data_IF_933861464634
#
_entry.id   IF_933861464634
#
_cell.length_a   1.000
_cell.length_b   1.000
_cell.length_c   1.000
_cell.angle_alpha   90.00
_cell.angle_beta   90.00
_cell.angle_gamma   90.00
#
_symmetry.space_group_name_H-M   'P 1'
#
loop_
_entity.id
_entity.type
_entity.pdbx_description
1 polymer ?
#
# COMPACT_ATOMS: atom_id res chain seq x y z
N UNK A 1 -14.34 -5.49 65.36
CA UNK A 1 -14.94 -4.18 65.41
C UNK A 1 -14.43 -3.67 64.23
N UNK A 2 -15.36 -3.03 63.22
CA UNK A 2 -15.37 -2.58 61.54
C UNK A 2 -14.07 -1.24 61.80
N UNK A 3 -13.57 -0.89 61.12
CA UNK A 3 -12.81 0.60 60.88
C UNK A 3 -12.77 1.13 59.57
N UNK A 4 -14.29 1.63 59.05
CA UNK A 4 -14.38 2.62 57.74
C UNK A 4 -12.83 3.33 57.12
N UNK A 5 -12.17 2.97 56.27
CA UNK A 5 -10.70 3.96 55.52
C UNK A 5 -12.15 4.29 54.00
N UNK A 6 -12.53 5.37 53.76
CA UNK A 6 -13.50 5.92 52.94
C UNK A 6 -12.33 7.04 52.28
N UNK A 7 -12.10 6.45 51.24
CA UNK A 7 -11.65 7.12 49.54
C UNK A 7 -11.18 8.47 49.77
N UNK A 8 -9.62 8.82 50.11
CA UNK A 8 -9.38 9.88 50.04
C UNK A 8 -8.79 10.06 48.76
N UNK A 9 -8.58 9.16 47.76
CA UNK A 9 -8.12 9.00 46.48
C UNK A 9 -9.72 9.50 45.29
N UNK A 10 -9.49 10.55 45.39
CA UNK A 10 -10.58 10.71 43.74
C UNK A 10 -10.91 12.51 43.79
N UNK A 11 -10.77 13.04 44.52
CA UNK A 11 -10.92 14.50 44.03
C UNK A 11 -9.74 15.28 43.49
N UNK A 12 -8.51 14.75 43.47
CA UNK A 12 -7.88 15.99 42.96
C UNK A 12 -7.60 15.29 41.71
N UNK A 13 -7.48 13.72 41.43
CA UNK A 13 -7.97 13.46 40.01
C UNK A 13 -8.78 13.57 39.20
N UNK A 14 -9.93 13.72 39.57
CA UNK A 14 -11.49 14.09 39.50
C UNK A 14 -11.35 15.75 38.66
N UNK A 15 -10.51 16.50 39.83
CA UNK A 15 -10.27 18.04 39.29
C UNK A 15 -9.49 18.03 38.47
N UNK A 16 -8.36 17.41 37.88
CA UNK A 16 -7.63 17.39 36.82
C UNK A 16 -8.09 17.04 35.51
N UNK A 17 -9.48 16.03 35.39
CA UNK A 17 -9.74 15.07 34.52
C UNK A 17 -10.84 16.40 33.96
N UNK A 18 -11.92 17.28 34.66
CA UNK A 18 -12.49 17.73 34.52
C UNK A 18 -12.08 19.29 34.15
N UNK A 19 -10.45 19.61 34.38
CA UNK A 19 -9.71 20.70 33.80
C UNK A 19 -9.19 20.29 32.44
N UNK A 20 -9.18 19.38 32.13
CA UNK A 20 -8.17 18.98 30.72
C UNK A 20 -9.51 18.64 29.66
N UNK A 21 -10.69 18.58 30.28
CA UNK A 21 -11.91 18.21 29.27
C UNK A 21 -12.62 19.61 29.08
N UNK A 22 -12.33 20.55 29.70
CA UNK A 22 -13.14 21.79 29.74
C UNK A 22 -12.05 22.29 28.77
N UNK A 23 -10.42 22.48 28.68
CA UNK A 23 -9.46 22.85 27.83
C UNK A 23 -10.06 22.66 26.52
N UNK A 24 -9.95 20.95 26.13
CA UNK A 24 -11.03 20.36 24.90
C UNK A 24 -11.59 21.03 24.55
N UNK A 25 -12.59 21.27 25.36
CA UNK A 25 -13.67 21.25 24.66
C UNK A 25 -13.45 23.12 24.18
N UNK A 26 -13.12 24.01 24.89
CA UNK A 26 -12.63 25.56 24.82
C UNK A 26 -11.96 25.16 23.32
N UNK A 27 -10.47 24.49 23.06
CA UNK A 27 -10.06 24.59 21.82
C UNK A 27 -10.84 24.00 20.40
N UNK A 28 -12.07 23.17 20.93
CA UNK A 28 -13.16 22.74 19.77
C UNK A 28 -13.85 23.90 19.27
N UNK A 29 -14.10 24.54 19.99
CA UNK A 29 -15.12 25.78 19.82
C UNK A 29 -14.30 26.76 19.18
N UNK A 30 -13.15 27.30 19.49
CA UNK A 30 -12.27 27.94 18.64
C UNK A 30 -11.67 27.88 17.81
N UNK A 31 -11.44 26.01 17.34
CA UNK A 31 -11.61 25.45 15.94
C UNK A 31 -12.48 25.88 14.87
N UNK A 32 -14.10 25.41 15.62
CA UNK A 32 -15.43 25.44 14.78
C UNK A 32 -15.25 26.90 14.86
N UNK A 33 -14.96 27.80 15.47
CA UNK A 33 -15.32 29.24 14.99
C UNK A 33 -14.19 30.00 14.35
N UNK A 34 -12.82 29.27 14.21
CA UNK A 34 -12.14 29.64 13.25
C UNK A 34 -12.28 29.09 11.72
N UNK A 35 -13.10 28.01 11.39
CA UNK A 35 -13.43 27.29 10.55
C UNK A 35 -14.91 27.53 9.85
N UNK A 36 -15.33 28.07 10.87
CA UNK A 36 -16.90 28.61 10.53
C UNK A 36 -17.18 29.80 9.84
N UNK A 37 -16.09 30.51 9.54
CA UNK A 37 -15.86 31.88 9.34
C UNK A 37 -15.73 32.38 7.39
N UNK A 38 -15.95 31.17 7.01
CA UNK A 38 -15.58 31.34 5.27
C UNK A 38 -16.49 30.41 4.26
N UNK A 39 -17.71 31.07 4.58
CA UNK A 39 -18.69 31.09 3.81
C UNK A 39 -19.63 31.81 3.34
N UNK A 40 -19.64 33.20 3.14
CA UNK A 40 -21.23 34.21 2.69
C UNK A 40 -21.25 34.12 1.18
N UNK A 41 -22.48 33.67 1.07
CA UNK A 41 -23.29 33.54 -0.29
C UNK A 41 -23.09 34.68 -0.98
N UNK A 42 -22.42 35.12 -2.14
CA UNK A 42 -22.81 36.00 -3.34
C UNK A 42 -23.75 35.56 -4.47
N UNK A 43 -24.94 35.82 -3.87
CA UNK A 43 -26.33 35.55 -5.24
C UNK A 43 -26.23 36.75 -5.93
N UNK A 44 -26.19 37.10 -6.87
CA UNK A 44 -26.54 37.96 -7.91
C UNK A 44 -27.44 37.78 -8.87
N UNK A 45 -28.60 38.13 -8.97
CA UNK A 45 -29.55 37.78 -9.86
C UNK A 45 -29.01 38.99 -11.16
N UNK A 46 -29.52 38.05 -12.51
CA UNK A 46 -29.74 38.78 -13.95
C UNK A 46 -30.53 38.08 -14.32
N UNK A 47 -31.85 38.96 -14.48
CA UNK A 47 -33.15 38.71 -15.35
C UNK A 47 -32.66 39.03 -16.98
N UNK A 48 -32.61 38.08 -18.04
CA UNK A 48 -32.75 38.90 -19.22
C UNK A 48 -33.71 37.32 -19.78
N UNK A 49 -34.96 37.89 -20.38
CA UNK A 49 -35.38 36.72 -20.99
C UNK A 49 -35.55 36.14 -21.87
N UNK A 50 -35.98 35.31 -22.52
CA UNK A 50 -36.02 35.04 -23.76
C UNK A 50 -36.58 33.25 -23.89
N UNK A 51 -37.61 32.86 -24.30
CA UNK A 51 -38.15 32.14 -25.09
C UNK A 51 -38.40 30.81 -24.86
N UNK A 52 -39.85 30.15 -24.75
CA UNK A 52 -40.05 28.95 -24.65
C UNK A 52 -40.10 27.87 -25.68
N UNK A 53 -38.99 27.19 -26.18
CA UNK A 53 -40.13 26.07 -27.00
C UNK A 53 -39.99 24.65 -26.38
N UNK A 54 -41.35 24.48 -25.91
CA UNK A 54 -41.87 23.09 -25.64
C UNK A 54 -41.17 22.13 -26.47
N UNK A 55 -41.21 20.87 -26.35
CA UNK A 55 -40.76 19.78 -26.75
C UNK A 55 -40.78 18.33 -25.66
N UNK A 56 -42.02 17.74 -25.14
CA UNK A 56 -42.07 16.64 -24.16
C UNK A 56 -41.35 15.48 -25.07
N UNK A 57 -40.73 14.75 -23.89
CA UNK A 57 -40.78 13.11 -24.28
C UNK A 57 -40.40 12.69 -22.82
N UNK A 58 -41.11 11.83 -22.14
CA UNK A 58 -41.51 11.27 -21.02
C UNK A 58 -40.42 10.39 -20.98
N UNK A 59 -40.27 9.76 -19.59
CA UNK A 59 -40.06 8.85 -18.76
C UNK A 59 -38.44 8.09 -18.58
N UNK A 60 -38.61 7.93 -17.22
CA UNK A 60 -37.75 6.69 -16.32
C UNK A 60 -36.62 7.01 -15.69
N UNK A 61 -36.26 7.15 -14.58
CA UNK A 61 -35.61 6.96 -14.00
C UNK A 61 -34.59 5.34 -14.02
N UNK A 62 -33.80 6.22 -14.32
CA UNK A 62 -32.08 5.13 -14.23
C UNK A 62 -31.56 5.48 -12.93
N UNK A 63 -31.37 4.85 -12.04
CA UNK A 63 -30.95 4.67 -11.10
C UNK A 63 -29.54 3.97 -11.37
N UNK A 64 -29.02 5.02 -11.80
CA UNK A 64 -27.05 4.75 -11.92
C UNK A 64 -26.52 4.44 -10.53
N UNK A 65 -26.28 3.29 -10.33
CA UNK A 65 -25.82 2.04 -9.96
C UNK A 65 -23.85 2.77 -10.34
N UNK A 66 -23.66 3.61 -9.62
CA UNK A 66 -22.01 4.48 -9.79
C UNK A 66 -20.98 3.13 -10.35
N UNK A 67 -20.71 2.77 -11.05
CA UNK A 67 -20.15 2.39 -12.09
C UNK A 67 -18.49 2.84 -11.30
N UNK A 68 -18.08 2.00 -10.21
CA UNK A 68 -16.36 2.33 -9.89
C UNK A 68 -15.57 2.48 -10.90
N UNK A 69 -15.52 3.31 -11.29
CA UNK A 69 -14.06 3.59 -12.55
C UNK A 69 -13.00 3.92 -12.21
N UNK A 70 -12.74 2.53 -11.20
CA UNK A 70 -11.33 2.32 -10.11
C UNK A 70 -10.57 1.25 -11.65
N UNK A 71 -11.04 1.51 -12.62
CA UNK A 71 -10.04 0.62 -14.07
C UNK A 71 -10.12 -1.09 -13.72
N UNK A 72 -11.17 -1.23 -13.29
CA UNK A 72 -11.18 -3.05 -12.60
C UNK A 72 -10.24 -3.15 -11.62
N UNK A 73 -9.91 -2.76 -11.00
CA UNK A 73 -9.49 -2.84 -9.69
C UNK A 73 -10.39 -3.58 -8.49
N UNK A 74 -10.21 -5.25 -8.51
CA UNK A 74 -10.59 -6.04 -7.34
C UNK A 74 -10.42 -5.49 -6.12
N UNK A 75 -10.99 -5.19 -4.93
CA UNK A 75 -10.90 -5.33 -3.74
C UNK A 75 -10.68 -6.39 -2.86
N UNK A 76 -9.82 -6.55 -1.57
CA UNK A 76 -9.73 -8.05 -1.01
C UNK A 76 -10.61 -8.73 -1.36
N UNK A 77 -11.92 -8.69 -0.52
CA UNK A 77 -12.93 -9.05 -0.77
C UNK A 77 -13.64 -9.79 -2.15
N UNK A 78 -13.42 -8.78 -3.41
CA UNK A 78 -13.77 -9.22 -4.54
C UNK A 78 -12.77 -10.44 -4.83
N UNK A 79 -11.26 -10.30 -4.72
CA UNK A 79 -10.23 -10.95 -5.28
C UNK A 79 -9.93 -12.61 -4.59
N UNK A 80 -10.43 -13.48 -5.67
CA UNK A 80 -10.00 -14.58 -4.97
C UNK A 80 -8.24 -15.20 -4.72
N UNK A 81 -7.42 -14.45 -5.76
CA UNK A 81 -6.16 -14.46 -5.52
C UNK A 81 -5.93 -13.73 -4.69
N UNK A 82 -6.34 -12.64 -3.63
CA UNK A 82 -5.32 -11.59 -3.12
C UNK A 82 -5.56 -12.46 -1.52
N UNK A 83 -4.56 -12.18 -1.16
CA UNK A 83 -4.20 -12.72 0.68
C UNK A 83 -4.82 -11.25 1.27
N UNK A 84 -5.09 -10.99 2.59
CA UNK A 84 -5.12 -10.41 3.93
C UNK A 84 -3.75 -9.91 4.08
N UNK A 85 -3.03 -8.45 3.44
CA UNK A 85 -1.89 -8.66 4.17
C UNK A 85 -1.20 -8.00 5.45
N UNK A 86 -2.35 -8.04 6.20
CA UNK A 86 -1.95 -7.95 7.25
C UNK A 86 -1.85 -9.74 8.17
N UNK A 87 -2.44 -10.74 7.40
CA UNK A 87 -1.74 -12.09 7.23
C UNK A 87 -0.62 -12.41 7.16
N UNK A 88 -0.38 -11.82 5.84
CA UNK A 88 0.93 -12.07 5.60
C UNK A 88 1.73 -11.64 5.94
N UNK A 89 1.92 -10.38 6.07
CA UNK A 89 2.69 -9.86 7.75
C UNK A 89 2.83 -10.37 8.53
N UNK A 90 2.09 -11.21 9.26
CA UNK A 90 1.94 -11.85 10.78
C UNK A 90 2.85 -13.44 10.13
N UNK A 91 2.39 -13.85 8.67
CA UNK A 91 3.05 -14.47 8.51
C UNK A 91 4.86 -14.30 8.49
N UNK A 92 5.48 -13.53 7.90
CA UNK A 92 6.29 -13.19 7.67
C UNK A 92 6.83 -12.32 8.22
N UNK A 93 6.77 -11.68 9.64
CA UNK A 93 6.99 -10.94 10.39
C UNK A 93 8.66 -11.32 11.52
N UNK A 94 8.68 -12.75 11.28
CA UNK A 94 9.57 -13.35 12.70
C UNK A 94 10.55 -12.92 11.97
N UNK A 95 11.19 -13.38 10.74
CA UNK A 95 12.53 -13.36 9.94
C UNK A 95 12.51 -12.00 10.49
N UNK A 96 11.89 -10.83 10.56
CA UNK A 96 12.53 -9.32 10.45
C UNK A 96 12.88 -8.87 11.89
N UNK A 97 12.16 -9.57 13.01
CA UNK A 97 12.62 -9.70 14.13
C UNK A 97 13.57 -10.53 14.52
N UNK A 98 14.15 -11.71 13.42
CA UNK A 98 15.22 -12.33 14.03
C UNK A 98 14.58 -13.50 14.29
N UNK A 99 14.06 -14.39 13.99
CA UNK A 99 13.05 -15.66 14.48
C UNK A 99 13.31 -16.38 13.31
N UNK A 100 13.86 -17.67 12.75
CA UNK A 100 13.44 -18.33 11.91
C UNK A 100 12.50 -19.22 11.98
N UNK A 101 11.08 -18.65 12.45
CA UNK A 101 9.94 -19.86 12.70
C UNK A 101 9.08 -18.71 12.40
N UNK A 102 8.17 -19.48 11.57
CA UNK A 102 7.27 -18.89 10.31
C UNK A 102 6.17 -20.02 10.96
N UNK A 103 4.95 -18.86 11.01
CA UNK A 103 3.36 -19.41 11.27
C UNK A 103 3.54 -20.04 9.83
N UNK A 104 3.25 -21.43 9.54
CA UNK A 104 2.82 -22.44 8.86
C UNK A 104 1.50 -22.17 8.79
N UNK A 105 0.95 -21.82 7.47
CA UNK A 105 -0.16 -21.42 6.65
C UNK A 105 -1.56 -22.75 7.19
N UNK A 106 -2.35 -22.34 7.65
CA UNK A 106 -3.44 -23.47 8.05
C UNK A 106 -3.90 -24.30 7.31
N UNK A 107 -4.03 -23.97 5.84
CA UNK A 107 -4.57 -24.54 4.36
C UNK A 107 -3.64 -25.20 4.03
N UNK A 108 -2.27 -25.68 4.70
CA UNK A 108 -1.33 -26.57 4.24
C UNK A 108 -1.04 -26.43 2.48
N UNK A 109 -0.91 -25.43 2.02
CA UNK A 109 -0.60 -24.62 0.58
C UNK A 109 0.84 -24.26 0.95
N UNK A 110 1.53 -23.96 0.09
CA UNK A 110 2.73 -23.17 0.06
C UNK A 110 2.31 -22.27 -1.50
N UNK A 111 2.53 -20.61 -0.65
CA UNK A 111 2.45 -19.48 -1.24
C UNK A 111 3.67 -18.89 -1.94
N UNK A 112 4.03 -18.06 -2.83
CA UNK A 112 4.44 -16.75 -3.39
C UNK A 112 3.72 -15.81 -3.36
N UNK A 113 4.72 -14.68 -2.84
CA UNK A 113 3.93 -13.33 -3.53
C UNK A 113 4.96 -12.92 -4.20
N UNK A 114 4.78 -12.76 -5.57
CA UNK A 114 6.23 -11.89 -6.46
C UNK A 114 5.67 -10.10 -6.40
N UNK A 115 6.71 -9.72 -5.92
CA UNK A 115 6.92 -8.31 -5.09
C UNK A 115 7.59 -7.64 -6.05
N UNK A 116 6.92 -6.28 -6.84
CA UNK A 116 8.01 -5.70 -7.96
C UNK A 116 7.99 -4.00 -7.31
N UNK A 117 9.26 -3.64 -6.88
CA UNK A 117 9.23 -2.23 -5.89
C UNK A 117 9.67 -1.15 -7.20
N UNK A 118 9.47 0.39 -7.18
CA UNK A 118 9.93 1.18 -7.75
C UNK A 118 9.36 1.53 -9.57
N UNK A 119 7.88 0.70 -9.63
CA UNK A 119 7.62 1.00 -10.74
C UNK A 119 6.24 2.04 -10.69
N UNK A 120 5.57 2.28 -11.53
CA UNK A 120 5.65 1.44 -12.80
C UNK A 120 6.56 2.31 -13.99
N UNK A 121 7.63 1.42 -14.87
CA UNK A 121 8.59 2.32 -15.63
C UNK A 121 7.63 1.92 -16.94
N UNK A 122 8.03 2.34 -17.85
CA UNK A 122 7.46 2.51 -19.40
C UNK A 122 8.48 1.31 -20.07
N UNK A 123 9.77 1.09 -19.57
CA UNK A 123 10.52 -0.50 -20.00
C UNK A 123 10.21 -1.67 -19.54
N UNK A 124 10.32 -1.40 -18.38
CA UNK A 124 10.33 -2.79 -17.81
C UNK A 124 9.02 -2.97 -17.55
N UNK A 125 8.09 -2.37 -16.98
CA UNK A 125 7.04 -2.53 -16.52
C UNK A 125 5.93 -3.61 -17.59
N UNK A 126 5.35 -3.45 -18.47
CA UNK A 126 4.95 -4.05 -19.51
C UNK A 126 5.56 -5.11 -19.67
N UNK A 127 6.85 -5.33 -19.79
CA UNK A 127 7.29 -7.16 -19.92
C UNK A 127 6.74 -7.22 -18.77
N UNK A 128 7.04 -7.12 -17.80
CA UNK A 128 6.71 -7.96 -16.77
C UNK A 128 5.41 -8.58 -16.64
N UNK A 129 4.76 -7.71 -17.09
CA UNK A 129 2.89 -7.90 -17.10
C UNK A 129 2.36 -8.90 -18.55
N UNK A 130 3.33 -8.99 -19.40
CA UNK A 130 3.21 -9.86 -20.38
C UNK A 130 3.76 -11.73 -19.79
N UNK A 131 5.01 -11.18 -18.99
CA UNK A 131 5.48 -12.54 -18.49
C UNK A 131 4.43 -13.44 -17.69
N UNK A 132 3.92 -12.32 -16.72
CA UNK A 132 3.01 -12.38 -15.48
C UNK A 132 1.59 -13.09 -16.44
N UNK A 133 1.36 -12.28 -17.42
CA UNK A 133 0.04 -13.20 -18.03
C UNK A 133 0.04 -14.28 -18.83
N UNK A 134 1.61 -14.30 -19.61
CA UNK A 134 1.59 -15.90 -20.47
C UNK A 134 1.78 -17.02 -19.19
N UNK A 135 2.28 -16.83 -17.65
CA UNK A 135 2.25 -17.78 -17.01
C UNK A 135 0.86 -18.27 -16.27
N UNK A 136 -0.22 -17.05 -16.35
CA UNK A 136 -1.29 -16.79 -15.61
C UNK A 136 -0.93 -16.74 -13.86
N UNK A 137 0.17 -15.74 -13.54
CA UNK A 137 0.20 -15.26 -12.08
C UNK A 137 0.00 -13.95 -12.11
N UNK A 138 -0.11 -13.71 -10.51
CA UNK A 138 -0.37 -12.06 -10.38
C UNK A 138 0.05 -11.66 -9.05
N UNK A 139 0.70 -10.91 -9.43
CA UNK A 139 1.88 -9.49 -8.58
C UNK A 139 1.34 -9.05 -7.78
N UNK A 140 2.15 -8.55 -6.89
CA UNK A 140 1.63 -7.00 -6.06
C UNK A 140 2.69 -5.89 -6.54
N UNK A 141 2.80 -5.14 -7.02
CA UNK A 141 2.79 -3.86 -7.49
C UNK A 141 3.00 -2.72 -6.52
N UNK A 142 4.27 -2.49 -5.89
CA UNK A 142 4.82 -1.19 -4.67
C UNK A 142 4.98 -0.14 -6.00
N UNK A 143 3.71 0.39 -6.20
CA UNK A 143 4.47 1.93 -6.57
C UNK A 143 4.59 2.95 -6.47
N UNK A 144 5.70 3.95 -6.84
CA UNK A 144 6.44 5.30 -6.45
C UNK A 144 5.20 5.83 -7.27
N UNK A 145 5.06 6.94 -6.43
CA UNK A 145 3.80 7.99 -6.67
C UNK A 145 4.22 8.87 -8.06
N UNK A 146 5.63 9.23 -7.50
CA UNK A 146 6.30 10.32 -8.41
C UNK A 146 6.74 9.23 -10.14
N UNK A 147 6.48 8.39 -9.83
CA UNK A 147 6.41 7.81 -11.49
C UNK A 147 5.10 8.00 -12.40
N UNK A 148 4.31 8.16 -11.60
CA UNK A 148 2.94 8.36 -12.18
C UNK A 148 2.74 9.97 -12.75
N UNK A 149 3.85 10.58 -11.99
CA UNK A 149 4.18 11.96 -12.69
C UNK A 149 4.59 12.48 -14.12
N UNK A 150 5.54 11.35 -14.15
CA UNK A 150 6.41 11.03 -15.04
C UNK A 150 5.92 11.15 -16.66
N UNK A 151 4.83 10.38 -16.88
CA UNK A 151 4.03 10.19 -18.26
C UNK A 151 2.52 9.65 -17.99
N UNK A 152 1.77 9.98 -19.12
CA UNK A 152 0.51 9.45 -19.26
C UNK A 152 0.61 8.20 -19.44
N UNK A 153 1.79 7.38 -20.53
CA UNK A 153 1.86 6.41 -20.45
C UNK A 153 2.04 5.47 -19.11
N UNK A 154 3.32 5.99 -17.63
CA UNK A 154 2.97 5.38 -16.69
C UNK A 154 1.86 4.73 -16.10
N UNK A 155 0.73 6.08 -15.73
CA UNK A 155 -0.40 5.58 -15.55
C UNK A 155 -1.39 4.90 -16.77
N UNK A 156 -1.67 4.69 -17.82
CA UNK A 156 -1.92 3.63 -18.20
C UNK A 156 -0.99 2.67 -18.41
N UNK A 157 -0.17 2.17 -17.57
CA UNK A 157 0.70 0.76 -17.27
C UNK A 157 0.30 0.36 -16.09
N UNK A 158 0.09 1.56 -15.10
CA UNK A 158 -0.93 1.36 -13.77
C UNK A 158 -2.20 0.89 -13.66
N UNK A 159 -2.90 1.40 -14.69
CA UNK A 159 -4.10 1.16 -15.18
C UNK A 159 -4.21 -0.46 -15.37
N UNK A 160 -3.54 -1.05 -16.27
CA UNK A 160 -3.11 -2.37 -17.03
C UNK A 160 -2.49 -3.00 -15.64
N UNK A 161 -1.84 -2.75 -14.80
CA UNK A 161 -1.44 -3.56 -13.62
C UNK A 161 -3.04 -3.89 -12.93
N UNK A 162 -3.82 -2.56 -12.35
CA UNK A 162 -5.25 -2.86 -12.08
C UNK A 162 -5.83 -3.91 -12.71
N UNK A 163 -6.25 -4.03 -13.83
CA UNK A 163 -7.33 -4.53 -14.92
C UNK A 163 -6.97 -5.56 -14.92
N UNK A 164 -5.63 -6.06 -15.04
CA UNK A 164 -5.03 -7.44 -15.35
C UNK A 164 -5.40 -8.79 -14.35
N UNK A 165 -5.21 -7.94 -12.80
CA UNK A 165 -5.97 -8.30 -11.66
C UNK A 165 -4.63 -8.38 -11.07
N UNK A 166 -3.45 -7.55 -10.77
CA UNK A 166 -2.44 -7.48 -10.07
C UNK A 166 -2.84 -6.45 -8.98
N UNK A 167 -2.06 -6.67 -7.59
CA UNK A 167 -2.37 -5.74 -6.36
C UNK A 167 -1.71 -4.58 -6.66
N UNK A 168 -2.24 -3.67 -6.18
CA UNK A 168 -1.43 -2.32 -6.23
C UNK A 168 -1.19 -2.03 -4.57
N UNK A 169 0.14 -1.51 -3.93
CA UNK A 169 0.98 -0.77 -3.15
C UNK A 169 1.39 0.11 -3.20
N UNK A 170 1.90 0.85 -1.82
CA UNK A 170 2.21 2.61 -2.01
C UNK A 170 3.58 1.82 -1.80
N UNK A 171 4.67 2.77 -2.58
CA UNK A 171 6.09 3.08 -1.83
C UNK A 171 6.54 3.96 -1.72
N UNK A 172 5.75 5.35 -1.10
CA UNK A 172 5.60 6.40 -1.26
C UNK A 172 5.47 7.27 -2.09
N UNK A 173 5.82 8.25 -2.18
CA UNK A 173 5.42 9.14 -3.75
C UNK A 173 6.93 9.23 -4.25
N UNK A 174 8.00 10.09 -3.34
CA UNK A 174 9.22 10.28 -3.54
C UNK A 174 10.44 9.39 -3.51
N UNK A 175 10.50 8.07 -2.83
CA UNK A 175 11.77 7.54 -2.93
C UNK A 175 13.12 7.86 -1.98
N UNK A 176 12.55 9.72 -1.83
CA UNK A 176 13.25 10.31 -1.28
C UNK A 176 13.84 10.00 0.09
N UNK A 177 15.36 9.13 0.23
CA UNK A 177 15.64 8.61 1.91
C UNK A 177 16.10 9.80 2.57
N UNK A 178 16.78 11.11 1.97
CA UNK A 178 16.89 12.39 2.84
C UNK A 178 15.75 12.98 3.60
N UNK A 179 14.72 12.70 2.81
CA UNK A 179 13.39 13.52 3.36
C UNK A 179 12.61 12.32 4.02
N UNK A 180 12.24 11.54 3.91
CA UNK A 180 12.19 10.18 4.62
C UNK A 180 12.82 9.43 5.90
N UNK A 181 13.94 9.73 5.74
CA UNK A 181 14.93 9.42 6.80
C UNK A 181 16.27 10.16 7.57
N UNK A 182 16.05 11.47 7.68
CA UNK A 182 16.47 12.35 8.00
C UNK A 182 17.61 12.34 9.34
N UNK A 183 19.22 11.68 9.12
CA UNK A 183 19.93 11.39 9.32
C UNK A 183 19.92 9.31 9.71
N UNK A 184 19.34 8.81 8.72
CA UNK A 184 19.01 7.72 9.32
C UNK A 184 17.74 7.16 9.87
N UNK A 185 16.83 7.95 10.30
CA UNK A 185 16.05 7.77 11.62
C UNK A 185 14.66 8.21 10.83
N UNK A 186 13.30 7.62 10.69
CA UNK A 186 11.82 7.60 9.67
C UNK A 186 11.74 8.97 10.62
N UNK A 187 11.17 10.18 9.87
CA UNK A 187 10.32 11.35 10.17
C UNK A 187 9.46 10.55 10.09
N UNK A 188 8.51 10.50 10.89
CA UNK A 188 6.96 10.18 10.77
C UNK A 188 6.03 10.42 9.84
N UNK A 189 6.43 12.42 10.08
CA UNK A 189 5.51 13.21 8.85
C UNK A 189 5.97 13.52 8.16
N UNK A 190 7.19 13.27 7.45
CA UNK A 190 7.43 13.50 6.21
C UNK A 190 6.85 12.34 5.66
N UNK A 191 7.40 10.99 5.78
CA UNK A 191 6.71 9.91 5.86
C UNK A 191 5.37 9.42 5.44
N UNK A 192 4.33 9.92 6.45
CA UNK A 192 2.93 9.67 6.18
C UNK A 192 2.55 11.08 5.17
N UNK A 193 3.03 12.10 4.86
CA UNK A 193 2.92 13.06 4.14
C UNK A 193 3.15 12.60 2.76
N UNK A 194 4.09 11.80 2.42
CA UNK A 194 4.80 11.00 0.90
C UNK A 194 3.44 10.03 0.88
N UNK A 195 3.25 9.08 1.77
CA UNK A 195 2.63 7.90 1.60
C UNK A 195 1.02 8.14 1.19
N UNK A 196 0.29 9.63 1.91
CA UNK A 196 -0.65 10.25 1.48
C UNK A 196 -0.63 11.09 -0.19
N UNK A 197 0.54 11.58 -0.30
CA UNK A 197 1.04 12.12 -1.48
C UNK A 197 0.82 10.81 -2.62
N UNK A 198 1.26 9.68 -2.50
CA UNK A 198 1.47 8.94 -3.41
C UNK A 198 -0.39 8.24 -3.13
N UNK A 199 -1.07 8.14 -2.46
CA UNK A 199 -2.24 7.48 -2.45
C UNK A 199 -2.92 8.61 -3.14
N UNK A 200 -3.10 9.83 -3.52
CA UNK A 200 -3.63 10.71 -4.22
C UNK A 200 -3.35 10.56 -5.63
N UNK A 201 -1.77 10.23 -5.46
CA UNK A 201 -1.39 10.05 -7.20
C UNK A 201 -2.24 8.75 -8.13
N UNK A 202 -2.35 7.78 -6.91
CA UNK A 202 -2.78 6.29 -7.43
C UNK A 202 -4.47 6.84 -7.13
N UNK A 203 -5.11 7.35 -6.75
CA UNK A 203 -6.47 7.81 -7.14
C UNK A 203 -6.56 8.30 -8.42
N UNK A 204 -5.70 9.44 -8.75
CA UNK A 204 -6.10 10.02 -9.68
C UNK A 204 -6.08 9.15 -11.27
N UNK A 205 -4.90 8.44 -10.63
CA UNK A 205 -4.77 7.57 -12.15
C UNK A 205 -6.15 6.34 -12.41
N UNK A 206 -6.00 5.56 -11.35
CA UNK A 206 -7.45 4.68 -10.88
C UNK A 206 -8.65 5.21 -10.22
N UNK A 207 -8.93 6.26 -10.32
CA UNK A 207 -10.28 6.59 -9.99
C UNK A 207 -10.34 6.95 -8.09
N UNK A 208 -11.32 7.45 -7.73
CA UNK A 208 -11.37 7.92 -6.39
C UNK A 208 -11.90 7.44 -5.19
N UNK A 209 -12.57 6.37 -5.99
CA UNK A 209 -12.81 4.96 -4.88
C UNK A 209 -11.73 3.84 -4.92
N UNK A 210 -10.31 4.10 -5.38
CA UNK A 210 -9.30 3.33 -5.35
C UNK A 210 -8.37 3.62 -3.68
N UNK A 211 -8.09 2.47 -3.14
CA UNK A 211 -7.59 2.20 -2.00
C UNK A 211 -6.46 1.24 -1.66
N UNK A 212 -5.39 1.48 -1.25
CA UNK A 212 -4.69 0.38 -0.59
C UNK A 212 -4.35 0.76 0.72
N UNK A 213 -4.08 -0.55 1.01
CA UNK A 213 -3.61 -0.55 2.86
C UNK A 213 -2.25 -1.12 2.55
N UNK A 214 -1.74 -1.31 2.08
CA UNK A 214 -0.44 -2.06 1.55
C UNK A 214 0.78 -0.92 1.33
N UNK A 215 2.10 -0.74 2.12
CA UNK A 215 3.08 -0.16 1.94
C UNK A 215 4.36 -0.81 1.91
N UNK A 216 5.27 -0.56 1.26
CA UNK A 216 6.94 -1.12 1.92
C UNK A 216 7.21 0.25 1.31
N UNK A 217 8.17 0.44 2.53
CA UNK A 217 9.28 1.39 2.65
C UNK A 217 10.20 1.32 1.94
N UNK A 218 11.13 2.77 1.03
CA UNK A 218 11.65 2.50 0.43
C UNK A 218 13.33 2.07 1.63
N UNK A 219 14.02 1.09 1.17
CA UNK A 219 15.10 0.09 1.37
C UNK A 219 14.72 -0.31 2.60
N UNK A 220 13.30 -0.73 2.76
CA UNK A 220 12.39 -1.73 3.70
C UNK A 220 12.47 -1.34 5.21
N UNK A 221 11.38 -1.58 5.94
CA UNK A 221 11.16 -0.82 7.51
C UNK A 221 12.37 -1.07 8.46
N UNK A 222 12.75 -2.34 8.36
CA UNK A 222 13.70 -2.69 9.06
C UNK A 222 15.01 -2.24 9.09
N UNK A 223 15.53 -1.05 7.96
CA UNK A 223 16.94 -0.38 7.70
C UNK A 223 16.78 0.66 8.42
N UNK A 224 16.30 0.89 9.11
CA UNK A 224 15.46 2.62 9.24
C UNK A 224 15.33 2.60 10.95
N UNK A 225 16.00 3.76 11.70
CA UNK A 225 15.46 3.85 13.28
C UNK A 225 14.65 5.16 13.31
N UNK A 226 14.21 5.19 14.32
CA UNK A 226 12.49 5.16 14.90
C UNK A 226 11.52 5.19 14.30
N UNK A 227 11.19 3.82 14.73
CA UNK A 227 10.28 2.47 13.94
C UNK A 227 8.70 3.20 14.55
N UNK A 228 8.55 3.34 15.67
CA UNK A 228 7.36 3.72 17.19
C UNK A 228 6.82 4.63 16.47
N UNK A 229 7.27 5.52 16.19
CA UNK A 229 6.12 6.51 16.03
C UNK A 229 5.35 6.19 14.43
N UNK A 230 6.12 5.62 13.57
CA UNK A 230 5.45 5.97 12.37
C UNK A 230 4.21 4.69 12.68
N UNK A 231 4.98 3.43 13.09
CA UNK A 231 4.46 2.34 13.31
C UNK A 231 2.63 2.62 14.07
N UNK A 232 2.64 3.25 14.95
CA UNK A 232 1.24 4.21 15.20
C UNK A 232 0.41 4.45 14.76
N UNK A 233 1.07 5.50 13.60
CA UNK A 233 0.32 5.96 12.53
C UNK A 233 -0.02 4.56 11.66
N UNK A 234 0.35 3.56 11.32
CA UNK A 234 0.37 2.65 10.47
C UNK A 234 -0.99 1.95 11.03
N UNK A 235 -0.48 1.35 12.22
CA UNK A 235 -1.59 0.82 13.31
C UNK A 235 -2.96 1.16 13.38
N UNK A 236 -2.81 2.75 13.84
CA UNK A 236 -4.49 3.55 13.83
C UNK A 236 -5.02 3.24 12.63
N UNK A 237 -4.47 3.72 11.61
CA UNK A 237 -4.77 3.66 10.06
C UNK A 237 -4.98 2.71 9.08
N UNK A 238 -4.73 1.50 9.94
CA UNK A 238 -4.99 -0.02 9.24
C UNK A 238 -4.44 -0.48 8.24
N UNK A 239 -3.07 0.16 8.12
CA UNK A 239 -1.94 -0.23 6.99
C UNK A 239 -0.88 -1.04 7.66
N UNK A 240 -1.00 -2.30 6.35
CA UNK A 240 -0.26 -2.89 6.68
C UNK A 240 1.26 -2.65 6.36
N UNK A 241 2.51 -2.78 7.21
CA UNK A 241 3.89 -2.71 6.32
C UNK A 241 4.52 -3.71 5.81
N UNK A 242 4.52 -3.89 4.39
CA UNK A 242 5.36 -5.36 3.95
C UNK A 242 6.78 -5.12 3.40
N UNK A 243 7.56 -5.96 4.05
CA UNK A 243 9.14 -6.28 3.53
C UNK A 243 9.01 -7.48 2.57
N UNK A 244 10.11 -7.82 2.77
CA UNK A 244 10.26 -9.32 2.11
C UNK A 244 11.15 -10.18 2.86
N UNK A 245 10.96 -11.39 2.35
CA UNK A 245 11.86 -12.21 3.03
C UNK A 245 12.54 -13.43 2.09
N UNK A 246 12.28 -13.38 1.05
CA UNK A 246 12.89 -13.62 0.14
C UNK A 246 13.38 -12.94 -1.08
N UNK A 247 14.56 -13.04 -1.90
CA UNK A 247 15.01 -11.47 -2.65
C UNK A 247 15.97 -11.99 -4.38
N UNK A 248 15.87 -11.59 -5.70
CA UNK A 248 16.45 -12.01 -6.24
C UNK A 248 17.78 -11.23 -6.34
N UNK A 249 17.97 -10.20 -5.16
CA UNK A 249 19.23 -9.30 -4.91
C UNK A 249 19.35 -8.18 -6.20
N UNK A 250 18.51 -8.02 -6.77
CA UNK A 250 18.84 -7.49 -8.27
C UNK A 250 19.65 -5.77 -7.89
N UNK A 251 19.42 -5.85 -6.06
CA UNK A 251 19.67 -4.01 -5.77
C UNK A 251 20.92 -4.39 -4.88
N UNK A 252 21.27 -5.37 -5.04
CA UNK A 252 22.12 -5.98 -3.95
C UNK A 252 23.86 -6.44 -4.61
N UNK A 253 24.70 -6.16 -4.33
CA UNK A 253 25.88 -6.15 -4.22
C UNK A 253 26.25 -5.84 -5.82
N UNK A 254 27.35 -6.59 -6.46
CA UNK A 254 27.70 -6.76 -7.94
C UNK A 254 26.13 -6.96 -8.79
N UNK A 255 26.68 -6.10 -10.06
CA UNK A 255 25.37 -6.21 -11.11
C UNK A 255 25.17 -8.32 -11.59
N UNK A 256 24.47 -8.79 -11.59
CA UNK A 256 24.06 -10.15 -12.01
C UNK A 256 23.71 -9.96 -12.88
N UNK A 257 23.56 -10.84 -13.96
CA UNK A 257 22.85 -11.64 -14.89
C UNK A 257 21.19 -12.10 -14.86
N UNK A 258 20.56 -12.50 -15.48
CA UNK A 258 19.36 -12.98 -15.14
C UNK A 258 19.17 -14.51 -14.76
N UNK A 259 20.10 -15.01 -15.07
CA UNK A 259 20.46 -16.55 -14.08
C UNK A 259 21.34 -16.19 -13.09
N UNK A 260 21.90 -15.63 -12.67
CA UNK A 260 22.66 -15.01 -11.58
C UNK A 260 21.58 -14.57 -10.45
N UNK A 261 20.31 -14.13 -11.02
CA UNK A 261 19.45 -13.27 -10.08
C UNK A 261 18.22 -14.42 -9.86
N UNK A 262 18.06 -15.74 -10.96
CA UNK A 262 17.25 -17.06 -10.48
C UNK A 262 18.10 -17.54 -9.46
N UNK A 263 19.38 -17.61 -9.51
CA UNK A 263 19.77 -18.41 -8.65
C UNK A 263 20.45 -17.95 -7.58
N UNK A 264 19.76 -16.33 -7.19
CA UNK A 264 20.14 -15.88 -5.85
C UNK A 264 18.46 -16.10 -5.19
N UNK A 265 17.23 -15.91 -5.89
CA UNK A 265 16.08 -16.23 -5.58
C UNK A 265 16.04 -17.93 -4.80
N UNK A 266 16.31 -18.29 -5.68
CA UNK A 266 16.44 -20.02 -5.63
C UNK A 266 16.83 -20.06 -3.87
N UNK A 267 18.40 -19.61 -3.52
CA UNK A 267 18.80 -19.49 -2.53
C UNK A 267 18.38 -19.11 -1.28
N UNK A 268 17.75 -17.83 -1.38
CA UNK A 268 16.95 -16.77 -0.43
C UNK A 268 15.48 -18.03 0.22
N UNK A 269 14.57 -18.55 -0.86
CA UNK A 269 13.67 -18.83 -0.46
C UNK A 269 13.87 -20.15 -0.17
N UNK A 270 15.25 -21.29 -0.35
CA UNK A 270 15.83 -22.97 0.64
C UNK A 270 16.27 -22.43 1.47
N UNK A 271 17.01 -20.78 1.80
CA UNK A 271 17.43 -20.30 3.24
C UNK A 271 16.23 -20.20 3.97
N UNK A 272 15.02 -19.89 3.87
CA UNK A 272 13.70 -19.90 4.62
C UNK A 272 13.59 -21.46 5.33
N UNK A 273 13.92 -22.41 4.81
CA UNK A 273 14.06 -23.57 5.42
C UNK A 273 12.78 -24.38 4.42
N UNK A 274 12.57 -25.91 4.96
CA UNK A 274 11.32 -26.57 4.55
C UNK A 274 9.59 -26.49 5.09
N UNK A 275 9.54 -25.26 5.85
CA UNK A 275 8.38 -24.94 6.37
C UNK A 275 8.09 -23.90 5.83
N UNK A 276 9.29 -22.97 4.77
CA UNK A 276 8.49 -21.81 4.24
C UNK A 276 7.52 -21.82 3.84
N UNK A 277 5.82 -21.64 3.76
CA UNK A 277 4.98 -21.77 2.85
C UNK A 277 4.03 -20.30 2.65
N UNK A 278 5.01 -19.14 2.67
CA UNK A 278 4.85 -17.91 2.64
C UNK A 278 5.76 -16.95 2.34
N UNK A 279 6.24 -16.77 1.31
CA UNK A 279 7.12 -16.15 0.77
C UNK A 279 7.19 -15.34 0.09
N UNK A 280 7.56 -13.76 0.22
CA UNK A 280 7.37 -12.58 -0.19
C UNK A 280 8.99 -12.18 -0.87
N UNK A 281 8.24 -12.54 -2.00
CA UNK A 281 10.08 -12.50 -2.98
C UNK A 281 9.94 -10.74 -3.52
N UNK A 282 11.08 -9.91 -3.11
CA UNK A 282 11.78 -8.81 -3.71
C UNK A 282 12.02 -9.01 -5.02
N UNK A 283 11.45 -8.02 -5.53
CA UNK A 283 12.37 -7.43 -7.00
C UNK A 283 11.98 -5.90 -7.46
N UNK A 284 12.44 -5.71 -8.34
CA UNK A 284 12.05 -4.48 -9.03
C UNK A 284 12.00 -4.48 -10.30
N UNK A 285 11.16 -3.34 -11.29
CA UNK A 285 10.48 -3.65 -12.67
C UNK A 285 11.14 -1.91 -12.71
N UNK A 286 11.63 -1.62 -12.33
CA UNK A 286 11.75 -0.21 -12.81
C UNK A 286 12.95 -0.15 -13.91
N UNK A 287 13.70 1.19 -14.38
CA UNK A 287 14.84 1.45 -15.15
C UNK A 287 16.10 1.06 -14.62
N UNK A 288 16.42 0.40 -15.88
CA UNK A 288 18.23 -0.19 -15.58
C UNK A 288 18.09 -1.92 -14.90
N UNK A 289 16.73 -2.47 -14.55
CA UNK A 289 16.08 -3.85 -14.40
C UNK A 289 16.21 -4.57 -15.26
N UNK A 290 16.74 -4.50 -16.42
CA UNK A 290 16.30 -5.64 -17.77
C UNK A 290 16.60 -7.14 -17.36
N UNK A 291 17.60 -7.08 -16.21
CA UNK A 291 18.08 -8.55 -15.95
C UNK A 291 16.93 -9.19 -15.03
N UNK A 292 16.41 -8.05 -14.53
CA UNK A 292 15.05 -8.58 -13.68
C UNK A 292 14.01 -9.24 -13.96
N UNK A 293 13.55 -8.32 -15.65
CA UNK A 293 12.59 -8.77 -16.55
C UNK A 293 13.19 -10.38 -17.25
N UNK A 294 13.90 -10.46 -17.36
CA UNK A 294 14.72 -11.59 -18.18
C UNK A 294 14.84 -13.07 -17.29
N UNK A 295 15.49 -12.17 -15.84
CA UNK A 295 15.00 -13.68 -14.87
C UNK A 295 13.67 -14.15 -14.31
N UNK A 296 12.36 -13.30 -14.93
CA UNK A 296 11.18 -14.03 -14.25
C UNK A 296 10.61 -14.60 -14.56
N UNK A 297 10.49 -15.35 -16.04
CA UNK A 297 10.19 -16.61 -16.30
C UNK A 297 10.64 -17.88 -15.79
N UNK A 298 12.30 -17.75 -15.10
CA UNK A 298 13.13 -19.04 -14.63
C UNK A 298 12.61 -18.87 -13.30
N UNK A 299 12.45 -17.89 -12.61
CA UNK A 299 11.94 -17.53 -11.16
C UNK A 299 10.65 -18.21 -11.12
N UNK A 300 9.46 -17.85 -11.65
CA UNK A 300 8.26 -18.00 -11.99
C UNK A 300 8.39 -20.05 -12.05
N UNK A 301 8.91 -20.63 -12.87
CA UNK A 301 9.51 -22.31 -13.18
C UNK A 301 9.57 -22.48 -12.17
N UNK A 302 10.88 -21.80 -11.30
CA UNK A 302 11.41 -22.68 -9.97
C UNK A 302 10.22 -23.10 -9.07
N UNK A 303 9.47 -21.79 -9.08
CA UNK A 303 8.34 -21.88 -7.69
C UNK A 303 7.39 -22.75 -7.74
N UNK A 304 7.04 -22.55 -9.14
CA UNK A 304 5.93 -23.79 -9.54
C UNK A 304 6.62 -25.03 -9.26
N UNK A 305 7.95 -25.29 -9.81
CA UNK A 305 8.52 -26.38 -9.70
C UNK A 305 8.44 -27.04 -7.74
N UNK A 306 8.10 -26.45 -7.05
CA UNK A 306 8.55 -26.10 -5.82
C UNK A 306 7.03 -26.68 -4.95
N UNK A 307 6.19 -26.62 -5.75
CA UNK A 307 4.78 -26.43 -5.59
C UNK A 307 4.22 -25.26 -4.47
N UNK A 308 4.59 -24.12 -5.09
CA UNK A 308 4.20 -22.79 -4.73
C UNK A 308 3.02 -22.31 -5.79
N UNK A 309 1.88 -21.81 -5.14
CA UNK A 309 0.52 -21.13 -5.61
C UNK A 309 1.00 -19.75 -5.78
N UNK A 310 0.56 -18.84 -6.92
CA UNK A 310 0.95 -17.25 -6.47
C UNK A 310 -0.37 -16.52 -6.39
N UNK A 311 0.19 -15.67 -5.66
CA UNK A 311 -1.12 -14.73 -4.77
C UNK A 311 -0.34 -13.53 -4.48
N UNK A 312 -1.55 -12.66 -4.85
CA UNK A 312 -1.01 -11.15 -4.40
C UNK A 312 -1.65 -10.77 -2.85
N UNK A 313 -0.82 -9.22 -2.37
CA UNK A 313 -1.33 -9.08 -0.71
C UNK A 313 -2.34 -7.93 -1.33
N UNK A 314 -3.48 -7.67 -0.05
CA UNK A 314 -4.20 -6.61 -0.21
C UNK A 314 -4.59 -5.84 0.74
#
# INVERSE_FOLDING_TARGET
MKKRQTNRFNKKAISIIVSILVILTCVVIVYQKHTGNNVESVSEEVNVAGNVEDTNSDDTNSSQDSKLDNSGYLTLEQDPNADDAMEVFARTEGLLKGTKQYPVRDDGKKVAYLTFDDGPSTTNTPDVLDILKENDVKATFFIMGKQLDSSEEAREILKREAKEGHAIANHTYSHDYNYLYPGRTIDATNFWNDVLKCNDRLQNALGKDFSTRVVRFPGGYWSWNGREAIRAIFDENKYAIMDWNALSKDAEGKKKDAAELVECTKQTVEGLGPNADSVVILMHDTYGKEETVKSLQGIIDYLKSEGFEFRTMK
#
